data_IF_285096058959
#
_entry.id   IF_285096058959
#
_cell.length_a   1.000
_cell.length_b   1.000
_cell.length_c   1.000
_cell.angle_alpha   90.00
_cell.angle_beta   90.00
_cell.angle_gamma   90.00
#
_symmetry.space_group_name_H-M   'P 1'
#
loop_
_entity.id
_entity.type
_entity.pdbx_description
1 polymer ?
#
# COMPACT_ATOMS: atom_id res chain seq x y z
N UNK A 1 -18.96 -3.06 -27.58
CA UNK A 1 -19.14 -4.45 -28.53
C UNK A 1 -18.10 -5.31 -28.63
N UNK A 2 -16.63 -4.70 -28.16
CA UNK A 2 -15.53 -5.91 -28.23
C UNK A 2 -15.90 -7.07 -27.27
N UNK A 3 -15.97 -6.24 -25.82
CA UNK A 3 -16.90 -7.29 -24.58
C UNK A 3 -17.87 -8.41 -25.23
N UNK A 4 -18.81 -7.95 -25.46
CA UNK A 4 -19.87 -8.69 -26.31
C UNK A 4 -19.77 -10.00 -27.66
N UNK A 5 -18.72 -9.57 -28.29
CA UNK A 5 -18.24 -10.40 -28.98
C UNK A 5 -17.15 -11.40 -28.53
N UNK A 6 -16.35 -10.82 -27.84
CA UNK A 6 -15.62 -11.68 -26.89
C UNK A 6 -16.04 -12.91 -26.02
N UNK A 7 -17.66 -12.51 -25.72
CA UNK A 7 -18.42 -13.25 -24.86
C UNK A 7 -19.02 -14.76 -25.69
N UNK A 8 -19.45 -13.59 -27.09
CA UNK A 8 -20.28 -14.94 -27.91
C UNK A 8 -19.03 -15.92 -28.24
N UNK A 9 -17.78 -15.46 -28.83
CA UNK A 9 -16.48 -16.46 -29.34
C UNK A 9 -16.52 -17.57 -28.05
N UNK A 10 -16.56 -16.95 -26.87
CA UNK A 10 -16.13 -18.23 -25.70
C UNK A 10 -17.37 -19.05 -25.52
N UNK A 11 -18.77 -18.42 -25.76
CA UNK A 11 -19.81 -19.85 -25.70
C UNK A 11 -20.03 -20.19 -27.05
N UNK A 12 -19.22 -19.97 -27.43
CA UNK A 12 -19.53 -21.40 -29.33
C UNK A 12 -18.31 -21.66 -28.87
N UNK A 13 -17.03 -21.49 -28.21
CA UNK A 13 -16.10 -22.41 -27.95
C UNK A 13 -16.66 -23.29 -26.77
N UNK A 14 -17.13 -22.81 -26.25
CA UNK A 14 -17.81 -23.62 -25.29
C UNK A 14 -18.80 -24.64 -25.67
N UNK A 15 -19.60 -24.67 -26.54
CA UNK A 15 -20.91 -25.38 -27.33
C UNK A 15 -20.31 -26.44 -27.63
N UNK A 16 -19.04 -25.90 -28.72
CA UNK A 16 -18.52 -26.65 -29.73
C UNK A 16 -17.33 -27.98 -28.65
N UNK A 17 -17.52 -28.25 -27.30
CA UNK A 17 -16.42 -28.17 -26.46
C UNK A 17 -14.85 -28.28 -27.09
N UNK A 18 -14.51 -27.24 -27.71
CA UNK A 18 -12.99 -27.39 -28.52
C UNK A 18 -12.32 -26.83 -27.49
N UNK A 19 -11.28 -27.55 -26.59
CA UNK A 19 -10.58 -26.96 -25.14
C UNK A 19 -9.55 -25.68 -25.70
N UNK A 20 -9.17 -26.12 -26.61
CA UNK A 20 -7.93 -24.96 -27.11
C UNK A 20 -8.70 -23.36 -27.60
N UNK A 21 -9.91 -23.44 -28.03
CA UNK A 21 -10.75 -22.60 -28.75
C UNK A 21 -11.34 -21.80 -27.16
N UNK A 22 -11.76 -22.38 -26.69
CA UNK A 22 -12.09 -21.85 -25.28
C UNK A 22 -11.07 -21.88 -24.12
N UNK A 23 -10.01 -21.98 -24.11
CA UNK A 23 -8.28 -21.31 -23.45
C UNK A 23 -8.09 -20.29 -24.13
N UNK A 24 -8.04 -20.06 -25.73
CA UNK A 24 -7.77 -18.92 -26.49
C UNK A 24 -8.99 -17.95 -26.24
N UNK A 25 -10.25 -18.22 -26.09
CA UNK A 25 -11.21 -17.11 -25.88
C UNK A 25 -11.19 -16.81 -24.36
N UNK A 26 -11.17 -17.11 -23.18
CA UNK A 26 -11.17 -17.13 -22.56
C UNK A 26 -9.70 -16.33 -21.97
N UNK A 27 -8.43 -16.39 -22.12
CA UNK A 27 -7.71 -15.48 -22.03
C UNK A 27 -7.64 -14.24 -23.00
N UNK A 28 -8.77 -14.02 -23.58
CA UNK A 28 -8.62 -12.72 -24.60
C UNK A 28 -10.01 -12.27 -23.64
N UNK A 29 -11.05 -12.81 -23.03
CA UNK A 29 -11.77 -12.14 -21.93
C UNK A 29 -11.40 -11.59 -20.89
N UNK A 30 -9.83 -12.38 -20.07
CA UNK A 30 -9.09 -11.58 -19.18
C UNK A 30 -7.95 -10.66 -19.93
N UNK A 31 -7.77 -10.70 -21.25
CA UNK A 31 -7.10 -9.21 -21.38
C UNK A 31 -8.20 -7.92 -21.43
N UNK A 32 -9.21 -8.11 -21.99
CA UNK A 32 -10.42 -7.64 -21.42
C UNK A 32 -10.50 -6.82 -20.46
N UNK A 33 -10.04 -7.01 -19.03
CA UNK A 33 -10.08 -7.31 -17.73
C UNK A 33 -11.56 -7.62 -17.28
N UNK A 34 -12.25 -8.85 -18.22
CA UNK A 34 -13.70 -9.48 -17.51
C UNK A 34 -12.89 -10.26 -16.16
N UNK A 35 -13.61 -9.69 -14.98
CA UNK A 35 -13.46 -10.21 -13.72
C UNK A 35 -13.13 -12.38 -13.98
N UNK A 36 -13.04 -13.20 -13.19
CA UNK A 36 -13.61 -14.34 -13.36
C UNK A 36 -14.93 -15.14 -12.84
N UNK A 37 -15.20 -14.27 -12.06
CA UNK A 37 -16.67 -15.03 -11.75
C UNK A 37 -17.26 -14.39 -12.43
N UNK A 38 -17.46 -13.51 -13.64
CA UNK A 38 -18.12 -13.09 -14.78
C UNK A 38 -17.99 -13.87 -15.48
N UNK A 39 -16.80 -14.49 -16.01
CA UNK A 39 -16.44 -15.34 -17.09
C UNK A 39 -17.42 -16.39 -16.45
N UNK A 40 -16.77 -16.80 -14.97
CA UNK A 40 -17.87 -18.13 -14.21
C UNK A 40 -19.02 -18.53 -14.55
N UNK A 41 -20.11 -17.37 -14.18
CA UNK A 41 -21.18 -16.70 -14.65
C UNK A 41 -21.47 -17.45 -15.96
N UNK A 42 -20.71 -16.62 -16.76
CA UNK A 42 -21.01 -16.78 -18.33
C UNK A 42 -21.16 -18.08 -18.91
N UNK A 43 -20.64 -19.00 -18.51
CA UNK A 43 -20.50 -20.56 -18.56
C UNK A 43 -21.93 -21.10 -18.42
N UNK A 44 -22.41 -20.60 -16.76
CA UNK A 44 -23.32 -21.16 -16.15
C UNK A 44 -24.48 -20.90 -17.10
N UNK A 45 -24.91 -19.72 -17.21
CA UNK A 45 -25.99 -18.33 -17.56
C UNK A 45 -25.70 -18.94 -19.12
N UNK A 46 -25.10 -18.99 -20.02
CA UNK A 46 -24.88 -19.49 -21.60
C UNK A 46 -25.44 -18.06 -22.33
N UNK A 47 -25.39 -16.83 -21.49
CA UNK A 47 -25.55 -15.95 -22.12
C UNK A 47 -25.19 -14.76 -21.98
N UNK A 48 -25.15 -14.06 -23.09
CA UNK A 48 -24.02 -12.85 -22.67
C UNK A 48 -24.55 -11.90 -21.93
N UNK A 49 -23.78 -11.46 -21.12
CA UNK A 49 -24.01 -10.36 -20.51
C UNK A 49 -23.61 -8.96 -20.79
N UNK A 50 -24.90 -8.33 -21.03
CA UNK A 50 -24.36 -7.00 -21.27
C UNK A 50 -24.18 -5.82 -19.82
N UNK A 51 -24.13 -6.36 -18.78
CA UNK A 51 -23.20 -5.43 -17.68
C UNK A 51 -22.68 -6.87 -17.29
N UNK A 52 -21.36 -5.98 -16.64
CA UNK A 52 -20.69 -6.81 -16.54
C UNK A 52 -19.84 -5.99 -14.80
N UNK A 53 -19.96 -6.40 -13.75
CA UNK A 53 -19.91 -6.12 -12.46
C UNK A 53 -18.17 -6.52 -11.70
N UNK A 54 -17.39 -4.88 -12.03
CA UNK A 54 -15.88 -5.09 -11.51
C UNK A 54 -16.21 -4.60 -10.00
N UNK A 55 -15.54 -5.73 -9.35
CA UNK A 55 -14.93 -5.63 -8.02
C UNK A 55 -13.94 -4.98 -7.38
N UNK A 56 -13.64 -4.27 -6.33
CA UNK A 56 -12.37 -3.46 -5.51
C UNK A 56 -11.13 -4.86 -5.12
N UNK A 57 -10.48 -4.72 -6.25
CA UNK A 57 -8.95 -6.14 -6.04
C UNK A 57 -8.73 -5.80 -4.89
N UNK A 58 -8.83 -5.13 -3.49
CA UNK A 58 -7.98 -5.34 -1.92
C UNK A 58 -10.07 -4.11 -1.56
N UNK A 59 -9.35 -5.00 -0.32
CA UNK A 59 -9.86 -4.13 1.10
C UNK A 59 -9.56 -2.93 1.32
N UNK A 60 -9.83 -1.99 1.17
CA UNK A 60 -9.54 -0.27 1.43
C UNK A 60 -10.40 0.77 1.46
N UNK A 61 -10.15 1.91 1.39
CA UNK A 61 -10.62 2.94 1.92
C UNK A 61 -10.49 4.11 0.18
N UNK A 62 -11.81 3.99 -0.41
CA UNK A 62 -12.05 4.91 -2.02
C UNK A 62 -11.34 6.14 -1.82
N UNK A 63 -10.16 6.22 -2.78
CA UNK A 63 -9.48 7.76 -2.99
C UNK A 63 -9.35 8.29 -4.42
N UNK A 64 -9.71 9.61 -4.55
CA UNK A 64 -9.97 10.16 -5.66
C UNK A 64 -11.15 9.37 -6.56
N UNK A 65 -12.53 9.07 -6.24
CA UNK A 65 -13.30 8.73 -7.27
C UNK A 65 -13.34 9.76 -8.34
N UNK A 66 -13.00 9.49 -9.69
CA UNK A 66 -13.05 9.96 -10.96
C UNK A 66 -14.93 9.67 -11.82
N UNK A 67 -15.35 9.32 -11.23
CA UNK A 67 -16.59 8.94 -12.11
C UNK A 67 -17.97 8.93 -11.04
N UNK A 68 -18.98 8.84 -11.76
CA UNK A 68 -20.13 9.19 -11.62
C UNK A 68 -21.41 8.03 -12.42
N UNK A 69 -22.53 7.83 -12.08
CA UNK A 69 -23.49 7.03 -12.58
C UNK A 69 -23.42 7.89 -13.86
N UNK A 70 -23.86 6.89 -15.16
CA UNK A 70 -23.80 7.23 -16.44
C UNK A 70 -22.47 7.82 -17.19
N UNK A 71 -21.01 7.89 -16.42
CA UNK A 71 -19.97 8.23 -16.92
C UNK A 71 -19.75 7.52 -17.93
N UNK A 72 -19.08 8.32 -19.58
CA UNK A 72 -18.50 7.13 -20.17
C UNK A 72 -17.41 6.51 -19.70
N UNK A 73 -17.34 5.14 -19.63
CA UNK A 73 -16.04 5.01 -19.65
C UNK A 73 -14.98 3.92 -20.62
N UNK A 74 -13.84 4.08 -20.85
CA UNK A 74 -12.94 3.92 -21.98
C UNK A 74 -11.70 2.91 -21.34
N UNK A 75 -11.20 2.35 -21.96
CA UNK A 75 -10.15 1.60 -21.53
C UNK A 75 -9.10 2.18 -21.44
N UNK A 76 -8.66 1.97 -20.18
CA UNK A 76 -7.12 2.29 -19.82
C UNK A 76 -7.50 3.83 -18.78
N UNK A 77 -9.12 3.69 -18.38
CA UNK A 77 -8.82 4.92 -17.93
C UNK A 77 -9.02 4.64 -16.18
N UNK A 78 -8.63 5.53 -15.53
CA UNK A 78 -8.83 5.27 -13.96
C UNK A 78 -9.75 5.78 -13.38
N UNK A 79 -10.70 5.04 -12.66
CA UNK A 79 -11.70 4.92 -12.19
C UNK A 79 -12.09 5.57 -10.67
N UNK A 80 -11.31 5.24 -10.20
CA UNK A 80 -10.73 5.27 -8.18
C UNK A 80 -9.48 4.50 -8.27
N UNK A 81 -8.83 4.84 -7.29
CA UNK A 81 -7.89 4.35 -6.44
C UNK A 81 -8.35 4.12 -5.04
N UNK A 82 -7.52 2.84 -4.95
CA UNK A 82 -7.87 2.10 -3.35
C UNK A 82 -7.32 2.01 -2.80
N UNK A 83 -6.93 2.60 -1.23
CA UNK A 83 -5.89 2.58 -0.49
C UNK A 83 -5.74 1.45 0.88
N UNK A 84 -5.25 0.48 0.97
CA UNK A 84 -4.98 -0.14 2.00
C UNK A 84 -4.25 1.11 3.52
N UNK A 85 -5.03 1.52 4.34
CA UNK A 85 -4.51 2.13 5.79
C UNK A 85 -4.25 1.29 6.74
N UNK A 86 -3.90 -0.09 6.90
CA UNK A 86 -3.55 -0.98 7.55
C UNK A 86 -2.52 -0.66 8.12
N UNK A 87 -1.18 -0.39 6.86
CA UNK A 87 -0.12 -0.27 7.56
C UNK A 87 -0.15 1.05 6.51
N UNK A 88 1.15 2.45 7.50
CA UNK A 88 1.47 3.43 7.04
C UNK A 88 3.23 3.47 6.45
N UNK A 89 3.54 4.13 6.17
CA UNK A 89 4.35 4.09 6.13
C UNK A 89 5.10 6.08 6.33
N UNK A 90 5.84 6.64 6.68
CA UNK A 90 6.36 7.17 7.26
C UNK A 90 7.95 7.37 6.63
N UNK A 91 7.67 9.01 5.43
CA UNK A 91 9.08 9.51 5.04
C UNK A 91 10.25 10.21 6.21
N UNK A 92 10.92 9.32 6.46
CA UNK A 92 11.81 10.61 8.03
C UNK A 92 12.60 11.28 7.03
N UNK A 93 13.55 12.26 7.20
CA UNK A 93 14.42 12.59 6.62
C UNK A 93 15.39 13.09 7.84
N UNK A 94 17.04 12.37 7.20
CA UNK A 94 17.67 12.18 8.13
C UNK A 94 19.32 13.44 7.57
N UNK A 95 19.66 13.87 9.13
CA UNK A 95 20.88 14.35 8.05
C UNK A 95 21.85 14.02 7.57
N UNK A 96 23.25 14.30 7.22
CA UNK A 96 24.37 13.38 6.53
C UNK A 96 24.78 13.21 7.76
N UNK A 97 24.92 13.99 8.92
CA UNK A 97 26.03 13.54 9.88
C UNK A 97 25.33 12.56 10.83
N UNK A 98 24.14 12.47 10.56
CA UNK A 98 23.35 10.93 11.08
C UNK A 98 23.07 9.64 10.50
N UNK A 99 23.35 10.21 8.83
CA UNK A 99 23.17 9.12 8.12
C UNK A 99 24.08 7.63 8.76
N UNK A 100 25.11 8.19 8.97
CA UNK A 100 25.85 6.64 9.17
C UNK A 100 25.24 5.47 10.32
N UNK A 101 24.66 6.34 11.40
CA UNK A 101 23.77 5.25 12.69
C UNK A 101 22.68 4.92 11.85
N UNK A 102 21.71 5.28 11.21
CA UNK A 102 20.87 4.54 10.78
C UNK A 102 21.02 3.31 9.94
N UNK A 103 20.34 2.36 10.43
CA UNK A 103 20.03 0.83 9.45
C UNK A 103 18.45 0.52 9.48
N UNK A 104 18.91 -0.24 8.41
CA UNK A 104 17.89 -1.15 8.52
C UNK A 104 17.72 -1.80 9.60
N UNK A 105 16.18 -2.23 10.06
CA UNK A 105 15.43 -3.02 10.99
C UNK A 105 15.60 -2.10 12.40
N UNK A 106 16.43 -0.87 12.35
CA UNK A 106 16.18 -0.32 13.30
C UNK A 106 14.60 -0.08 13.92
N UNK A 107 14.75 -0.24 15.64
CA UNK A 107 13.53 -0.01 16.08
C UNK A 107 13.26 1.48 16.23
N UNK A 108 12.17 2.00 15.94
CA UNK A 108 11.77 3.68 15.68
C UNK A 108 10.24 3.26 16.50
N UNK A 109 9.70 4.95 17.25
CA UNK A 109 8.61 5.40 18.10
C UNK A 109 8.39 6.38 17.31
N UNK A 110 6.82 6.40 16.85
CA UNK A 110 6.30 7.73 16.85
C UNK A 110 5.48 8.46 17.73
N UNK A 111 5.50 9.70 17.35
CA UNK A 111 4.90 10.68 18.37
C UNK A 111 4.35 11.22 17.62
N UNK A 112 3.02 12.24 18.16
CA UNK A 112 1.91 13.31 17.40
C UNK A 112 1.66 14.16 18.09
N UNK A 113 2.01 15.39 17.74
CA UNK A 113 1.61 16.49 18.80
C UNK A 113 0.06 16.82 19.06
N UNK A 114 -0.73 16.38 18.10
CA UNK A 114 -2.35 16.31 17.95
C UNK A 114 -3.17 15.29 19.14
N UNK A 115 -1.92 14.12 19.27
CA UNK A 115 -2.34 12.90 20.09
C UNK A 115 -1.27 12.67 21.38
N UNK A 116 -1.64 13.67 22.38
CA UNK A 116 -0.47 13.59 23.02
C UNK A 116 -0.76 12.52 23.52
N UNK A 117 0.24 11.62 24.34
CA UNK A 117 0.10 10.37 25.33
C UNK A 117 0.17 9.20 24.49
N UNK A 118 -0.06 9.18 22.75
CA UNK A 118 0.18 8.01 21.70
C UNK A 118 1.46 7.84 20.88
N UNK A 119 1.86 6.74 21.19
CA UNK A 119 3.24 6.18 20.62
C UNK A 119 2.71 5.01 19.90
N UNK A 120 3.46 5.15 18.10
CA UNK A 120 3.24 4.37 17.66
C UNK A 120 5.22 3.38 17.62
N UNK A 121 4.91 2.34 17.64
CA UNK A 121 5.99 1.51 17.25
C UNK A 121 6.35 1.21 15.73
N UNK A 122 7.29 1.21 15.04
CA UNK A 122 7.90 1.01 14.03
C UNK A 122 9.38 0.37 13.94
N UNK A 123 9.27 0.57 12.57
CA UNK A 123 10.99 -0.28 12.35
C UNK A 123 11.31 0.73 10.66
N UNK A 124 12.89 0.72 10.90
CA UNK A 124 13.29 1.17 9.36
C UNK A 124 13.28 0.12 8.51
N UNK A 125 12.44 0.69 7.48
CA UNK A 125 11.78 -0.62 6.22
C UNK A 125 12.91 -0.12 4.84
N UNK A 126 13.14 0.65 4.54
CA UNK A 126 13.78 0.90 3.97
C UNK A 126 14.98 2.15 3.54
N UNK A 127 16.18 2.61 3.37
CA UNK A 127 16.97 3.51 3.48
C UNK A 127 17.19 4.04 1.76
N UNK A 128 16.65 4.98 1.41
CA UNK A 128 17.29 5.94 0.24
C UNK A 128 18.84 5.90 0.05
N UNK A 129 19.24 5.49 -1.42
CA UNK A 129 21.05 5.64 -1.98
C UNK A 129 20.99 6.88 -1.88
N UNK A 130 19.99 7.76 -2.13
CA UNK A 130 20.23 8.92 -2.73
C UNK A 130 19.72 10.19 -1.75
N UNK A 131 20.66 11.11 -1.35
CA UNK A 131 21.10 12.23 -0.69
C UNK A 131 20.20 12.76 -1.42
N UNK A 132 19.12 14.17 -0.52
CA UNK A 132 18.71 15.49 -1.41
C UNK A 132 19.58 16.53 -1.19
N UNK A 133 20.25 16.93 -2.19
CA UNK A 133 20.96 17.70 -2.41
C UNK A 133 20.89 18.99 -1.82
N UNK A 134 19.77 19.86 -1.74
CA UNK A 134 19.26 20.82 -1.33
C UNK A 134 18.87 21.10 -0.04
N UNK A 135 18.51 19.88 1.34
CA UNK A 135 18.16 19.74 1.95
C UNK A 135 19.88 19.42 2.86
N UNK A 136 20.24 18.03 2.05
CA UNK A 136 21.70 17.39 2.72
C UNK A 136 20.89 16.61 3.65
N UNK A 137 19.93 15.97 3.13
CA UNK A 137 19.24 14.90 3.92
C UNK A 137 19.07 13.53 3.15
N UNK A 138 19.20 12.23 4.17
CA UNK A 138 19.05 11.22 3.56
C UNK A 138 17.56 10.79 3.88
N UNK A 139 16.71 10.11 2.95
CA UNK A 139 15.31 9.85 3.11
C UNK A 139 15.87 8.63 3.42
N UNK A 140 14.73 7.88 4.37
CA UNK A 140 14.42 6.44 5.26
C UNK A 140 13.06 6.69 5.00
N UNK A 141 12.04 5.04 5.02
CA UNK A 141 10.99 4.86 4.66
C UNK A 141 10.86 4.01 6.30
N UNK A 142 9.89 4.47 6.94
CA UNK A 142 9.61 3.95 8.35
C UNK A 142 8.13 3.19 7.80
N UNK A 143 8.23 2.43 8.59
CA UNK A 143 6.89 1.31 8.40
C UNK A 143 6.04 1.26 9.87
N UNK A 144 4.99 1.62 10.14
CA UNK A 144 4.15 1.51 11.26
C UNK A 144 2.61 0.81 10.76
N UNK A 145 2.16 -0.08 11.62
CA UNK A 145 1.03 -0.72 12.27
C UNK A 145 -0.16 0.03 12.33
N UNK A 146 -0.79 0.50 11.53
CA UNK A 146 -2.12 1.29 11.66
C UNK A 146 -3.30 0.80 11.81
N UNK A 147 -3.79 -0.16 12.94
CA UNK A 147 -5.27 -1.12 12.56
C UNK A 147 -6.25 -0.24 13.11
N UNK A 148 -6.04 0.72 13.94
CA UNK A 148 -6.95 1.59 14.10
C UNK A 148 -6.99 2.54 13.35
N UNK A 149 -6.69 3.23 12.50
CA UNK A 149 -6.59 3.93 11.52
C UNK A 149 -7.03 5.06 12.29
N UNK A 150 -5.90 5.45 12.82
CA UNK A 150 -5.54 6.69 13.77
C UNK A 150 -4.49 7.49 12.62
N UNK A 151 -3.82 6.70 12.22
CA UNK A 151 -2.49 7.51 10.97
C UNK A 151 -3.09 7.63 9.61
N UNK A 152 -3.17 9.07 9.66
CA UNK A 152 -3.97 9.28 7.99
C UNK A 152 -2.99 10.03 6.88
N UNK A 153 -2.89 10.08 5.87
CA UNK A 153 -1.89 10.45 4.68
C UNK A 153 -1.62 11.63 5.03
N UNK A 154 -0.82 12.19 4.47
CA UNK A 154 -0.13 13.67 4.84
C UNK A 154 -0.44 14.47 6.30
N UNK A 155 -0.36 13.42 7.35
CA UNK A 155 -0.34 13.77 8.51
C UNK A 155 1.68 13.96 8.65
N UNK A 156 1.64 15.08 9.70
CA UNK A 156 3.03 15.05 10.39
C UNK A 156 3.51 14.31 11.66
N UNK A 157 4.54 13.89 12.23
CA UNK A 157 4.42 13.10 13.25
C UNK A 157 6.33 13.70 13.56
N UNK A 158 6.48 13.24 14.83
CA UNK A 158 7.51 13.22 15.25
C UNK A 158 8.27 11.84 15.05
N UNK A 159 9.51 11.43 14.98
CA UNK A 159 9.98 10.10 14.66
C UNK A 159 11.42 10.13 15.75
N UNK A 160 11.85 9.35 16.71
CA UNK A 160 12.53 8.25 16.96
C UNK A 160 13.33 7.30 17.04
N UNK A 161 14.35 7.40 15.95
CA UNK A 161 15.00 5.96 15.69
C UNK A 161 16.23 6.05 16.89
N UNK A 162 16.31 4.71 17.07
CA UNK A 162 17.03 3.68 18.48
C UNK A 162 18.28 3.67 17.75
N UNK A 163 19.66 4.15 17.86
CA UNK A 163 20.56 3.42 17.50
C UNK A 163 21.48 2.55 18.26
N UNK A 164 21.21 2.73 19.49
CA UNK A 164 21.90 2.09 20.39
C UNK A 164 22.30 -0.05 20.58
N UNK A 165 23.13 -0.24 20.78
CA UNK A 165 23.84 -1.59 20.92
C UNK A 165 23.04 -2.58 20.92
N UNK A 166 21.67 -2.02 22.05
CA UNK A 166 20.87 -3.31 22.44
C UNK A 166 19.40 -3.45 21.80
N UNK A 167 19.69 -3.00 20.14
CA UNK A 167 18.70 -3.59 19.28
C UNK A 167 19.03 -4.85 18.61
N UNK A 168 20.22 -5.64 18.67
CA UNK A 168 20.57 -6.68 18.39
C UNK A 168 20.03 -8.21 19.05
N UNK A 169 19.32 -7.76 20.00
CA UNK A 169 18.61 -9.12 20.55
C UNK A 169 17.02 -9.57 20.36
N UNK A 170 17.58 -10.64 19.58
CA UNK A 170 16.71 -11.48 18.72
C UNK A 170 14.66 -10.96 19.44
N UNK A 171 14.08 -10.56 18.55
CA UNK A 171 12.82 -10.91 17.86
C UNK A 171 11.79 -11.19 19.40
N UNK A 172 11.34 -10.26 20.16
CA UNK A 172 10.02 -10.53 21.02
C UNK A 172 9.53 -8.68 21.07
N UNK A 173 8.45 -8.45 21.28
CA UNK A 173 7.57 -7.49 21.33
C UNK A 173 7.56 -6.76 22.67
N UNK A 174 8.06 -7.98 23.73
CA UNK A 174 8.01 -7.91 25.15
C UNK A 174 8.98 -6.55 25.66
N UNK A 175 9.99 -6.64 24.88
CA UNK A 175 11.21 -5.67 25.34
C UNK A 175 11.73 -4.41 24.72
N UNK A 176 10.24 -3.92 23.83
CA UNK A 176 10.63 -2.31 23.85
C UNK A 176 9.97 -1.29 24.49
N UNK A 177 9.23 -1.65 25.94
CA UNK A 177 8.89 -1.08 26.80
C UNK A 177 10.05 -0.92 28.04
N UNK A 178 10.82 -2.26 27.76
CA UNK A 178 12.08 -1.56 29.06
C UNK A 178 13.11 -0.51 28.53
N UNK A 179 13.17 -0.93 27.49
CA UNK A 179 14.12 -0.23 26.23
C UNK A 179 13.51 1.49 26.49
N UNK A 180 12.62 1.79 26.66
CA UNK A 180 11.86 2.81 26.97
C UNK A 180 12.45 3.54 28.87
N UNK A 181 12.29 2.64 29.25
CA UNK A 181 12.50 2.54 30.96
C UNK A 181 14.24 3.36 31.14
N UNK A 182 14.93 2.16 30.41
CA UNK A 182 16.56 2.42 30.79
C UNK A 182 16.54 3.72 29.60
N UNK A 183 16.12 4.66 29.14
CA UNK A 183 16.54 5.65 28.27
C UNK A 183 16.77 6.79 28.98
N UNK A 184 17.39 7.17 30.02
CA UNK A 184 17.31 8.23 31.15
C UNK A 184 19.14 8.31 31.14
N UNK A 185 20.37 7.38 30.88
CA UNK A 185 21.25 7.69 30.48
C UNK A 185 22.26 7.27 29.17
N UNK A 186 22.30 8.83 28.68
CA UNK A 186 23.40 8.40 27.74
C UNK A 186 23.31 7.86 26.67
N UNK A 187 21.97 7.20 25.81
CA UNK A 187 21.93 7.01 24.62
C UNK A 187 21.02 8.10 23.37
N UNK A 188 22.48 7.78 22.39
CA UNK A 188 21.70 9.04 21.30
C UNK A 188 20.66 8.41 20.49
N UNK A 189 19.51 9.67 21.27
CA UNK A 189 18.27 9.31 20.60
C UNK A 189 18.42 10.55 19.04
N UNK A 190 17.81 10.20 17.82
CA UNK A 190 18.23 10.73 16.48
C UNK A 190 16.64 11.10 16.41
N UNK A 191 16.39 12.45 16.89
CA UNK A 191 15.40 13.46 17.05
C UNK A 191 15.02 13.30 15.83
N UNK A 192 14.11 12.87 14.21
CA UNK A 192 14.42 13.74 13.59
C UNK A 192 13.48 14.91 13.56
N UNK A 193 13.55 15.82 12.68
CA UNK A 193 12.51 17.08 12.77
C UNK A 193 11.15 17.33 12.34
N UNK A 194 10.11 17.90 13.19
CA UNK A 194 8.75 17.21 12.46
C UNK A 194 8.18 17.22 11.24
N UNK A 195 9.31 16.82 10.40
CA UNK A 195 8.71 16.85 8.57
C UNK A 195 8.72 15.17 8.13
N UNK A 196 8.70 14.75 9.43
CA UNK A 196 8.05 13.31 8.67
C UNK A 196 6.56 13.08 7.92
N UNK A 197 6.37 12.89 6.48
CA UNK A 197 5.00 12.77 6.34
C UNK A 197 4.69 11.41 5.98
N UNK A 198 3.52 11.28 6.66
CA UNK A 198 2.74 9.77 6.76
C UNK A 198 2.60 9.64 5.14
N UNK A 199 2.73 8.31 4.72
CA UNK A 199 1.78 8.09 3.31
C UNK A 199 1.56 6.64 3.65
N UNK A 200 0.27 6.02 2.83
CA UNK A 200 0.26 4.80 2.22
C UNK A 200 1.09 3.95 1.82
N UNK A 201 0.88 2.62 2.40
CA UNK A 201 1.71 1.79 1.78
C UNK A 201 1.59 1.15 0.75
N UNK A 202 -0.28 0.98 0.38
CA UNK A 202 -0.12 0.54 -1.42
C UNK A 202 -1.52 1.35 -1.94
N UNK A 203 -1.21 1.93 -3.11
CA UNK A 203 -2.36 2.48 -3.84
C UNK A 203 -2.56 1.77 -4.96
N UNK A 204 -3.74 0.78 -5.02
CA UNK A 204 -4.14 0.11 -6.23
C UNK A 204 -5.09 0.65 -6.74
N UNK A 205 -4.60 1.30 -8.44
CA UNK A 205 -5.74 2.13 -8.88
C UNK A 205 -6.18 0.59 -9.65
N UNK A 206 -7.53 1.54 -9.64
CA UNK A 206 -8.43 0.37 -10.90
C UNK A 206 -8.76 1.39 -12.32
N UNK A 207 -7.96 0.09 -12.99
CA UNK A 207 -8.08 1.10 -14.45
C UNK A 207 -8.74 0.07 -15.47
N UNK A 208 -9.99 0.29 -16.26
CA UNK A 208 -10.65 -0.55 -17.07
C UNK A 208 -9.97 -0.64 -18.28
#
# INVERSE_FOLDING_TARGET
PELVNAQEEFLLAVKRANRNLMAAAKSRLQALQMPKIAIDKLVESEKVQQTVVFTAPQTGFVDNLNIREGFYVKPGMTLMSIAALDEVWVDAEIFERQSNLVKLGLPVVMTMEYLPGKTWEGQVDYIYPTMDASTRTLRARLRFSNKDYFLKPNMFAQVSIFTGKSAMHNGSHENMHELMQESQADEFNIVVPSEAVIRTGSQNRVVL
#
